data_IF_407795863210
#
_entry.id   IF_407795863210
#
_cell.length_a   1.000
_cell.length_b   1.000
_cell.length_c   1.000
_cell.angle_alpha   90.00
_cell.angle_beta   90.00
_cell.angle_gamma   90.00
#
_symmetry.space_group_name_H-M   'P 1'
#
loop_
_entity.id
_entity.type
_entity.pdbx_description
1 polymer ?
#
# COMPACT_ATOMS: atom_id res chain seq x y z
N UNK A 1 -4.72 31.10 16.89
CA UNK A 1 -5.72 30.05 17.45
C UNK A 1 -6.14 29.81 16.09
N UNK A 2 -7.03 31.43 15.35
CA UNK A 2 -8.12 31.45 14.69
C UNK A 2 -7.56 31.37 13.06
N UNK A 3 -6.68 30.87 12.69
CA UNK A 3 -6.28 31.05 11.29
C UNK A 3 -6.51 29.37 10.49
N UNK A 4 -6.62 28.63 11.04
CA UNK A 4 -6.69 27.15 10.52
C UNK A 4 -8.17 27.22 9.93
N UNK A 5 -8.99 27.55 9.81
CA UNK A 5 -10.29 27.19 9.56
C UNK A 5 -10.36 28.10 8.00
N UNK A 6 -9.95 29.02 7.35
CA UNK A 6 -10.56 29.88 6.26
C UNK A 6 -10.31 29.02 4.80
N UNK A 7 -9.02 27.75 4.52
CA UNK A 7 -8.93 27.17 3.31
C UNK A 7 -9.64 25.97 3.81
N UNK A 8 -10.44 25.15 4.64
CA UNK A 8 -11.15 23.94 4.56
C UNK A 8 -12.58 24.07 3.81
N UNK A 9 -12.29 22.79 2.70
CA UNK A 9 -13.48 22.65 1.60
C UNK A 9 -13.35 21.85 1.88
N UNK A 10 -15.22 21.23 1.47
CA UNK A 10 -16.20 19.49 1.13
C UNK A 10 -15.35 19.38 -0.25
N UNK A 11 -14.71 17.62 -0.04
CA UNK A 11 -14.34 17.40 -2.04
C UNK A 11 -15.95 17.55 -2.38
N UNK A 12 -17.19 17.60 -2.14
CA UNK A 12 -17.88 17.79 -3.00
C UNK A 12 -18.46 18.91 -3.90
N UNK A 13 -17.52 20.62 -2.75
CA UNK A 13 -17.36 21.50 -3.59
C UNK A 13 -16.32 21.91 -4.08
N UNK A 14 -15.51 20.72 -4.14
CA UNK A 14 -13.92 20.74 -5.24
C UNK A 14 -14.11 20.39 -6.51
N UNK A 15 -14.81 18.92 -6.26
CA UNK A 15 -14.45 18.02 -7.07
C UNK A 15 -16.12 17.38 -7.79
N UNK A 16 -16.45 16.77 -8.75
CA UNK A 16 -17.30 16.24 -9.04
C UNK A 16 -17.01 14.72 -8.67
N UNK A 17 -18.09 13.87 -7.59
CA UNK A 17 -17.80 12.56 -7.51
C UNK A 17 -18.66 11.59 -8.24
N UNK A 18 -17.82 10.54 -8.68
CA UNK A 18 -18.32 9.73 -9.60
C UNK A 18 -18.29 7.86 -8.96
N UNK A 19 -19.43 7.47 -8.85
CA UNK A 19 -19.31 6.02 -8.36
C UNK A 19 -19.29 5.17 -9.39
N UNK A 20 -18.08 4.10 -9.45
CA UNK A 20 -18.41 3.05 -10.17
C UNK A 20 -19.13 1.82 -10.60
N UNK A 21 -19.26 1.12 -11.71
CA UNK A 21 -20.29 -0.18 -11.97
C UNK A 21 -19.49 -0.89 -12.82
N UNK A 22 -19.78 -2.03 -11.83
CA UNK A 22 -19.51 -3.51 -13.18
C UNK A 22 -20.68 -4.13 -13.83
N UNK A 23 -20.34 -4.18 -14.90
CA UNK A 23 -20.99 -4.73 -15.99
C UNK A 23 -21.41 -6.05 -15.25
N UNK A 24 -23.01 -7.00 -15.96
CA UNK A 24 -22.52 -8.01 -15.84
C UNK A 24 -21.59 -8.99 -16.04
N UNK A 25 -21.13 -9.55 -15.22
CA UNK A 25 -20.49 -10.66 -14.95
C UNK A 25 -20.75 -11.72 -16.06
N UNK A 26 -22.09 -12.41 -16.37
CA UNK A 26 -22.03 -13.54 -17.30
C UNK A 26 -22.04 -12.63 -18.89
N UNK A 27 -22.11 -11.93 -19.42
CA UNK A 27 -22.36 -11.47 -20.25
C UNK A 27 -20.35 -11.00 -20.30
N UNK A 28 -20.41 -11.60 -20.97
CA UNK A 28 -18.83 -11.79 -21.54
C UNK A 28 -18.03 -10.94 -22.44
N UNK A 29 -19.07 -10.57 -23.68
CA UNK A 29 -18.71 -9.30 -24.72
C UNK A 29 -18.71 -7.92 -24.25
N UNK A 30 -18.75 -7.66 -23.03
CA UNK A 30 -18.67 -6.70 -22.18
C UNK A 30 -17.28 -6.62 -21.49
N UNK A 31 -16.28 -7.56 -21.47
CA UNK A 31 -15.12 -7.28 -21.43
C UNK A 31 -14.43 -8.06 -22.74
N UNK A 32 -12.85 -7.62 -22.57
CA UNK A 32 -12.16 -7.61 -23.56
C UNK A 32 -10.83 -7.60 -23.12
N UNK A 33 -9.40 -8.44 -24.07
CA UNK A 33 -8.17 -8.56 -23.20
C UNK A 33 -7.68 -6.84 -23.70
N UNK A 34 -8.24 -6.44 -24.43
CA UNK A 34 -7.71 -4.64 -24.81
C UNK A 34 -8.51 -3.55 -24.78
N UNK A 35 -8.59 -2.53 -24.43
CA UNK A 35 -9.90 -1.36 -24.56
C UNK A 35 -10.09 -0.67 -23.80
N UNK A 36 -10.92 -0.34 -22.74
CA UNK A 36 -11.01 0.66 -21.75
C UNK A 36 -10.97 -0.17 -20.01
N UNK A 37 -9.65 0.67 -19.25
CA UNK A 37 -9.24 -0.01 -18.18
C UNK A 37 -10.08 -0.03 -17.48
N UNK A 38 -10.27 -0.79 -16.51
CA UNK A 38 -10.95 -0.91 -15.87
C UNK A 38 -10.91 -1.62 -14.19
N UNK A 39 -10.56 -0.25 -13.42
CA UNK A 39 -9.81 -0.46 -12.43
C UNK A 39 -10.48 -1.05 -11.22
N UNK A 40 -9.79 -1.92 -10.24
CA UNK A 40 -10.46 -2.46 -9.04
C UNK A 40 -9.84 -1.56 -8.15
N UNK A 41 -9.70 -2.71 -6.92
CA UNK A 41 -9.07 -1.75 -5.68
C UNK A 41 -7.64 -2.27 -5.54
N UNK A 42 -7.34 -3.32 -6.48
CA UNK A 42 -6.03 -3.88 -6.08
C UNK A 42 -5.58 -2.90 -7.30
N UNK A 43 -6.11 -2.42 -7.99
CA UNK A 43 -5.16 -1.35 -8.49
C UNK A 43 -4.62 -0.11 -8.39
N UNK A 44 -5.16 0.40 -7.18
CA UNK A 44 -4.98 1.61 -6.51
C UNK A 44 -3.18 1.33 -5.93
N UNK A 45 -3.13 2.51 -4.89
CA UNK A 45 -1.66 2.91 -4.59
C UNK A 45 -0.83 2.76 -5.15
N UNK A 46 -0.69 2.41 -6.74
CA UNK A 46 0.27 2.75 -8.16
C UNK A 46 0.63 3.67 -8.39
N UNK A 47 0.04 5.08 -7.56
CA UNK A 47 -0.08 6.53 -7.98
C UNK A 47 -0.38 6.56 -9.43
N UNK A 48 -0.39 6.12 -10.75
CA UNK A 48 -1.16 6.69 -12.30
C UNK A 48 -0.96 5.28 -12.76
N UNK A 49 -2.79 5.31 -13.05
CA UNK A 49 -3.22 4.16 -13.50
C UNK A 49 -3.26 4.06 -14.66
N UNK A 50 -3.15 3.57 -15.52
CA UNK A 50 -3.09 3.49 -17.30
C UNK A 50 -3.23 2.15 -17.43
N UNK A 51 -2.85 1.19 -17.27
CA UNK A 51 -3.09 -0.07 -17.29
C UNK A 51 -3.47 -1.13 -16.40
N UNK A 52 -4.44 -2.29 -16.62
CA UNK A 52 -5.24 -2.85 -15.60
C UNK A 52 -4.81 -4.35 -16.29
N UNK A 53 -5.39 -5.35 -15.78
CA UNK A 53 -5.60 -6.86 -15.63
C UNK A 53 -6.81 -6.98 -16.80
N UNK A 54 -7.98 -6.33 -16.31
CA UNK A 54 -9.03 -6.39 -17.12
C UNK A 54 -9.30 -5.06 -17.56
N UNK A 55 -10.40 -5.05 -18.94
CA UNK A 55 -10.30 -4.31 -19.63
C UNK A 55 -12.21 -4.68 -20.00
N UNK A 56 -12.75 -2.92 -20.58
CA UNK A 56 -14.25 -3.06 -21.00
C UNK A 56 -13.73 -2.97 -22.41
N UNK A 57 -14.69 -4.14 -23.45
CA UNK A 57 -15.01 -3.48 -24.70
C UNK A 57 -15.84 -2.32 -24.90
N UNK A 58 -16.32 -1.84 -26.00
CA UNK A 58 -17.06 -1.10 -26.45
C UNK A 58 -18.71 -1.23 -25.69
N UNK A 59 -18.72 -1.88 -26.22
CA UNK A 59 -19.84 -1.98 -25.17
C UNK A 59 -19.83 -2.52 -23.60
N UNK A 60 -19.42 -3.02 -22.74
CA UNK A 60 -19.24 -2.55 -21.54
C UNK A 60 -18.62 -1.16 -20.97
N UNK A 61 -18.43 -0.71 -22.00
CA UNK A 61 -18.17 0.83 -21.62
C UNK A 61 -19.41 1.39 -21.70
N UNK A 62 -19.91 1.16 -22.22
CA UNK A 62 -21.53 2.12 -22.14
C UNK A 62 -22.50 1.63 -21.02
N UNK A 63 -21.89 0.48 -20.51
CA UNK A 63 -23.09 0.21 -19.37
C UNK A 63 -22.17 0.46 -17.51
N UNK A 64 -20.84 1.68 -18.32
CA UNK A 64 -20.78 2.17 -17.04
C UNK A 64 -20.23 3.58 -17.08
N UNK A 65 -19.74 4.46 -15.95
CA UNK A 65 -19.56 5.38 -15.51
C UNK A 65 -17.90 5.32 -16.26
N UNK A 66 -17.52 6.42 -17.06
CA UNK A 66 -16.02 6.80 -17.50
C UNK A 66 -15.71 8.29 -16.71
N UNK A 67 -14.47 7.89 -16.32
CA UNK A 67 -14.05 9.26 -15.32
C UNK A 67 -12.51 9.57 -16.57
N UNK A 68 -12.45 10.72 -16.55
CA UNK A 68 -11.22 10.84 -17.65
C UNK A 68 -9.63 11.13 -16.93
N UNK A 69 -8.84 11.51 -17.36
CA UNK A 69 -7.53 11.29 -17.27
C UNK A 69 -7.48 12.33 -16.24
N UNK A 70 -6.56 12.03 -15.11
CA UNK A 70 -6.47 13.11 -13.57
C UNK A 70 -7.22 13.02 -12.82
N UNK A 71 -8.62 11.92 -12.98
CA UNK A 71 -9.10 11.95 -11.71
C UNK A 71 -8.82 11.30 -10.60
N UNK A 72 -8.73 11.30 -9.55
CA UNK A 72 -8.29 11.07 -8.38
C UNK A 72 -9.32 9.72 -8.15
N UNK A 73 -8.68 8.26 -7.93
CA UNK A 73 -9.69 7.26 -7.48
C UNK A 73 -9.63 6.98 -5.80
N UNK A 74 -10.67 6.73 -5.13
CA UNK A 74 -10.75 6.39 -3.81
C UNK A 74 -11.84 5.30 -3.53
N UNK A 75 -10.96 4.36 -2.37
CA UNK A 75 -11.75 3.35 -2.09
C UNK A 75 -13.18 3.78 -1.01
N UNK A 76 -14.15 3.00 -1.15
CA UNK A 76 -15.32 2.90 -0.40
C UNK A 76 -15.55 1.79 0.43
N UNK A 77 -14.99 0.76 0.29
CA UNK A 77 -15.80 -0.36 0.59
C UNK A 77 -14.91 -1.36 0.55
N UNK A 78 -14.74 -2.42 1.51
CA UNK A 78 -13.60 -3.53 1.92
C UNK A 78 -12.56 -2.71 2.24
N UNK A 79 -11.32 -2.49 1.57
CA UNK A 79 -10.05 -1.79 2.21
C UNK A 79 -10.05 -0.41 2.05
N UNK A 80 -11.08 0.48 2.58
CA UNK A 80 -11.18 2.02 2.41
C UNK A 80 -10.04 2.75 2.59
N UNK A 81 -9.61 3.44 1.50
CA UNK A 81 -8.87 4.70 1.69
C UNK A 81 -7.68 4.43 0.51
N UNK A 82 -7.74 3.34 -0.30
CA UNK A 82 -6.58 3.52 -0.86
C UNK A 82 -6.86 4.65 -1.81
N UNK A 83 -6.00 4.96 -2.70
CA UNK A 83 -5.76 6.17 -3.29
C UNK A 83 -5.36 5.82 -4.85
N UNK A 84 -5.66 5.84 -5.90
CA UNK A 84 -4.88 5.75 -6.96
C UNK A 84 -5.52 7.20 -8.20
N UNK A 85 -4.81 7.48 -9.22
CA UNK A 85 -5.30 8.44 -10.54
C UNK A 85 -5.10 8.12 -11.24
N UNK A 86 -6.09 8.18 -12.73
CA UNK A 86 -6.65 7.68 -13.79
C UNK A 86 -5.36 8.70 -14.65
N UNK A 87 -4.79 7.78 -15.36
CA UNK A 87 -3.37 7.94 -16.10
C UNK A 87 -4.05 7.75 -17.72
N UNK A 88 -4.92 8.13 -17.76
CA UNK A 88 -5.69 8.24 -19.06
C UNK A 88 -7.40 8.02 -18.90
N UNK A 89 -8.61 8.03 -19.75
CA UNK A 89 -9.66 7.46 -19.41
C UNK A 89 -10.11 6.07 -19.46
N UNK A 90 -10.72 5.99 -18.20
CA UNK A 90 -10.91 4.52 -17.40
C UNK A 90 -12.11 4.31 -16.74
N UNK A 91 -12.61 3.30 -16.45
CA UNK A 91 -14.05 2.89 -15.57
C UNK A 91 -13.16 2.22 -14.15
N UNK A 92 -13.89 2.16 -13.39
CA UNK A 92 -13.97 1.92 -11.88
C UNK A 92 -15.20 0.69 -11.74
N UNK A 93 -14.81 -0.28 -10.76
CA UNK A 93 -16.16 -1.11 -10.17
C UNK A 93 -16.61 -0.07 -8.89
N UNK A 94 -17.72 -0.74 -8.37
CA UNK A 94 -18.72 0.35 -7.55
C UNK A 94 -18.02 0.04 -6.46
N UNK A 95 -16.77 -0.08 -6.09
CA UNK A 95 -15.97 0.26 -4.69
C UNK A 95 -14.94 1.14 -5.09
N UNK A 96 -15.05 1.88 -5.26
CA UNK A 96 -14.36 3.24 -5.91
C UNK A 96 -15.33 4.31 -6.21
N UNK A 97 -15.05 5.39 -5.42
CA UNK A 97 -15.50 6.83 -6.11
C UNK A 97 -14.34 7.48 -6.78
N UNK A 98 -14.67 7.97 -8.11
CA UNK A 98 -13.93 8.97 -8.68
C UNK A 98 -13.81 10.54 -8.47
N UNK A 99 -13.00 10.94 -8.29
CA UNK A 99 -13.58 12.65 -7.90
C UNK A 99 -12.76 13.79 -9.34
N UNK A 100 -13.54 13.88 -9.92
CA UNK A 100 -12.92 14.86 -11.13
C UNK A 100 -12.77 16.02 -9.98
N UNK A 101 -11.53 16.73 -10.19
CA UNK A 101 -11.07 17.87 -9.24
C UNK A 101 -11.57 19.49 -10.52
N UNK A 102 -11.91 20.34 -10.00
CA UNK A 102 -11.72 21.64 -10.87
C UNK A 102 -10.83 22.16 -10.62
N UNK A 103 -10.27 22.21 -11.80
CA UNK A 103 -8.67 22.15 -12.02
C UNK A 103 -8.26 23.66 -11.66
N UNK A 104 -9.46 24.87 -12.15
CA UNK A 104 -9.11 26.27 -11.46
C UNK A 104 -8.90 26.24 -10.52
N UNK A 105 -9.45 25.50 -9.36
CA UNK A 105 -9.30 25.43 -7.90
C UNK A 105 -8.45 24.67 -7.29
N UNK A 106 -8.18 23.26 -7.63
CA UNK A 106 -7.58 22.14 -6.98
C UNK A 106 -6.70 21.41 -8.33
N UNK A 107 -5.68 21.19 -8.14
CA UNK A 107 -4.47 20.62 -8.87
C UNK A 107 -4.88 19.17 -8.77
N UNK A 108 -5.06 18.12 -9.68
CA UNK A 108 -6.17 16.70 -9.55
C UNK A 108 -4.49 15.82 -8.78
N UNK A 109 -2.99 16.75 -9.32
CA UNK A 109 -2.04 15.63 -7.88
C UNK A 109 -2.04 16.40 -6.39
N UNK A 110 -2.45 17.30 -6.14
CA UNK A 110 -2.49 17.82 -4.77
C UNK A 110 -3.81 17.41 -3.95
N UNK A 111 -4.99 17.21 -4.61
CA UNK A 111 -6.30 16.53 -4.88
C UNK A 111 -5.90 14.60 -4.24
N UNK A 112 -4.96 14.37 -4.66
CA UNK A 112 -4.43 12.99 -4.46
C UNK A 112 -3.86 12.64 -3.26
N UNK A 113 -2.83 13.79 -3.60
CA UNK A 113 -1.81 13.37 -2.12
C UNK A 113 -3.08 13.78 -0.90
N UNK A 114 -3.83 14.98 -1.00
CA UNK A 114 -4.46 15.52 0.16
C UNK A 114 -5.40 14.12 0.78
N UNK A 115 -5.96 13.56 -0.20
CA UNK A 115 -6.77 12.14 0.19
C UNK A 115 -6.11 10.98 0.29
N UNK A 116 -4.73 10.43 0.08
CA UNK A 116 -3.48 9.65 1.11
C UNK A 116 -2.97 10.00 2.39
N UNK A 117 -3.14 11.36 2.47
CA UNK A 117 -2.98 12.08 3.82
C UNK A 117 -4.06 11.84 4.89
N UNK A 118 -5.02 12.12 4.48
CA UNK A 118 -6.56 11.52 4.83
C UNK A 118 -7.24 10.74 5.02
N UNK A 119 -6.62 9.57 4.27
CA UNK A 119 -7.13 7.95 4.27
C UNK A 119 -7.24 7.20 5.43
N UNK A 120 -6.74 7.32 6.32
CA UNK A 120 -6.95 6.72 7.60
C UNK A 120 -7.94 7.37 8.40
N UNK A 121 -8.16 8.86 8.38
CA UNK A 121 -9.35 10.09 9.44
C UNK A 121 -10.60 9.52 8.45
N UNK A 122 -10.65 9.44 7.30
CA UNK A 122 -11.30 8.91 6.01
C UNK A 122 -11.60 7.56 6.32
N UNK A 123 -11.18 6.50 6.59
CA UNK A 123 -11.50 4.92 6.87
C UNK A 123 -12.56 4.77 8.63
N UNK A 124 -11.60 6.03 9.34
CA UNK A 124 -12.70 6.02 10.89
C UNK A 124 -13.85 6.27 10.79
N UNK A 125 -14.23 7.11 9.54
CA UNK A 125 -15.98 7.39 9.50
C UNK A 125 -16.55 6.13 8.49
N UNK A 126 -16.08 4.96 8.48
CA UNK A 126 -16.58 3.85 7.91
C UNK A 126 -17.49 3.05 8.80
N UNK A 127 -18.70 2.30 8.75
CA UNK A 127 -19.43 2.05 10.11
C UNK A 127 -18.72 0.45 10.10
N UNK A 128 -18.69 -0.11 11.68
CA UNK A 128 -17.81 -0.78 12.02
C UNK A 128 -18.86 -1.78 12.11
N UNK A 129 -18.88 -2.44 10.85
CA UNK A 129 -19.41 -3.63 10.61
C UNK A 129 -18.55 -4.39 9.76
N UNK A 130 -19.25 -6.15 9.45
CA UNK A 130 -18.13 -7.30 9.27
C UNK A 130 -17.21 -6.80 7.74
N UNK A 131 -17.74 -5.74 6.80
CA UNK A 131 -17.34 -4.68 5.89
C UNK A 131 -17.27 -3.48 6.17
N UNK A 132 -15.88 -3.08 5.84
CA UNK A 132 -15.83 -1.59 6.07
C UNK A 132 -16.57 -0.62 5.11
N UNK A 133 -17.38 0.31 5.05
CA UNK A 133 -17.75 0.91 4.42
C UNK A 133 -18.28 2.69 4.62
N UNK A 134 -17.80 3.04 3.83
CA UNK A 134 -18.25 4.86 3.70
C UNK A 134 -19.40 5.17 2.37
N UNK A 135 -20.44 5.94 2.96
CA UNK A 135 -21.01 6.63 1.20
C UNK A 135 -20.35 7.64 0.49
N UNK A 136 -20.32 7.88 -0.60
CA UNK A 136 -20.37 8.21 -1.67
C UNK A 136 -20.59 9.60 -1.43
N UNK A 137 -21.68 10.32 -0.34
CA UNK A 137 -22.01 10.94 0.37
C UNK A 137 -21.01 11.86 1.83
N UNK A 138 -21.08 10.45 2.40
CA UNK A 138 -19.54 10.97 3.69
C UNK A 138 -18.59 11.29 2.87
N UNK A 139 -18.11 10.72 1.82
CA UNK A 139 -17.03 11.48 1.53
C UNK A 139 -16.93 12.43 0.54
N UNK A 140 -17.73 12.93 -0.20
CA UNK A 140 -18.14 14.28 -0.72
C UNK A 140 -18.16 15.31 0.92
N UNK A 141 -18.37 14.80 1.92
CA UNK A 141 -18.65 15.78 3.19
C UNK A 141 -17.72 15.95 3.72
N UNK A 142 -16.28 15.35 3.58
CA UNK A 142 -14.99 15.20 4.20
C UNK A 142 -14.76 16.75 3.71
N UNK A 143 -12.90 17.44 4.66
CA UNK A 143 -13.14 18.63 4.43
C UNK A 143 -11.36 18.35 4.15
N UNK A 144 -10.80 18.67 3.15
CA UNK A 144 -9.61 18.98 3.29
C UNK A 144 -9.23 20.38 3.33
N UNK A 145 -7.81 20.76 3.24
CA UNK A 145 -7.07 22.05 3.55
C UNK A 145 -7.03 22.01 1.67
N UNK A 146 -6.79 23.14 1.40
CA UNK A 146 -6.61 23.92 0.37
C UNK A 146 -6.08 24.65 0.22
N UNK A 147 -4.51 25.41 -0.31
CA UNK A 147 -3.95 26.73 -0.79
C UNK A 147 -4.95 27.39 -1.02
N UNK A 148 -4.69 28.76 -1.35
CA UNK A 148 -5.27 30.12 -1.92
C UNK A 148 -4.94 30.07 -3.59
N UNK A 149 -3.48 29.21 -3.66
CA UNK A 149 -3.11 29.21 -5.29
C UNK A 149 -2.94 27.94 -5.72
N UNK A 150 -2.79 28.08 -7.14
CA UNK A 150 -2.37 27.16 -7.44
C UNK A 150 -0.97 26.65 -7.74
N UNK A 151 -0.21 27.62 -7.50
CA UNK A 151 1.19 28.03 -7.96
C UNK A 151 1.30 27.08 -5.89
N UNK A 152 1.36 27.29 -5.01
CA UNK A 152 1.34 26.71 -3.78
C UNK A 152 0.78 25.19 -3.86
N UNK A 153 -0.19 24.84 -4.31
CA UNK A 153 -0.17 23.40 -4.62
C UNK A 153 0.92 22.96 -5.42
N UNK A 154 1.34 23.26 -6.63
CA UNK A 154 2.31 22.87 -6.74
C UNK A 154 3.56 22.51 -6.25
N UNK A 155 4.23 23.38 -5.97
CA UNK A 155 4.87 23.88 -5.03
C UNK A 155 5.05 22.35 -3.91
N UNK A 156 3.79 22.23 -3.26
CA UNK A 156 3.58 21.55 -1.97
C UNK A 156 3.56 19.87 -2.97
N UNK A 157 2.75 20.04 -4.51
CA UNK A 157 2.83 18.71 -5.42
C UNK A 157 4.49 18.31 -5.61
N UNK A 158 5.36 19.37 -5.79
CA UNK A 158 6.62 18.54 -6.34
C UNK A 158 8.02 18.52 -5.54
N UNK A 159 7.21 19.09 -3.70
CA UNK A 159 7.84 18.48 -2.71
C UNK A 159 7.90 17.05 -2.31
N UNK A 160 6.24 16.66 -2.39
CA UNK A 160 5.85 15.00 -2.36
C UNK A 160 6.39 14.25 -3.22
N UNK A 161 6.60 15.08 -4.79
CA UNK A 161 7.23 13.94 -5.79
C UNK A 161 8.57 13.77 -5.37
N UNK A 162 9.12 14.58 -5.48
CA UNK A 162 11.11 14.75 -5.22
C UNK A 162 11.00 13.58 -3.90
N UNK A 163 9.87 13.43 -2.66
CA UNK A 163 10.29 12.50 -1.68
C UNK A 163 9.72 11.74 -1.84
N UNK A 164 9.19 10.59 -2.64
CA UNK A 164 8.78 9.34 -3.67
C UNK A 164 10.09 9.05 -4.40
N UNK A 165 10.45 9.98 -5.51
CA UNK A 165 11.57 9.48 -6.01
C UNK A 165 12.81 8.80 -4.86
N UNK A 166 12.90 10.16 -4.04
CA UNK A 166 14.05 9.33 -2.88
C UNK A 166 13.59 7.62 -2.38
N UNK A 167 12.35 7.81 -1.89
CA UNK A 167 11.76 6.60 -1.55
C UNK A 167 12.29 5.40 -2.07
N UNK A 168 11.64 5.36 -3.56
CA UNK A 168 11.81 4.48 -4.30
C UNK A 168 13.40 4.12 -4.77
N UNK A 169 14.02 5.56 -5.07
CA UNK A 169 15.53 5.07 -4.79
C UNK A 169 16.21 4.09 -3.78
N UNK A 170 15.86 4.31 -2.74
CA UNK A 170 16.78 3.64 -1.46
C UNK A 170 16.02 2.17 -1.42
N UNK A 171 14.75 2.04 -2.10
CA UNK A 171 14.17 0.77 -1.81
C UNK A 171 15.14 0.00 -2.98
N UNK A 172 15.21 0.41 -4.23
CA UNK A 172 16.14 0.05 -5.26
C UNK A 172 17.18 -0.08 -5.18
N UNK A 173 17.58 1.01 -4.13
CA UNK A 173 19.41 0.47 -3.85
C UNK A 173 19.29 -0.54 -2.61
N UNK A 174 18.57 -1.04 -1.59
CA UNK A 174 18.62 -1.89 -1.02
C UNK A 174 18.38 -3.10 -1.48
N UNK A 175 17.31 -3.51 -2.51
CA UNK A 175 17.32 -4.23 -2.99
C UNK A 175 18.93 -5.03 -3.87
N UNK A 176 19.24 -3.75 -4.50
CA UNK A 176 20.62 -3.90 -5.35
C UNK A 176 21.84 -4.32 -3.69
N UNK A 177 21.85 -3.70 -3.33
CA UNK A 177 22.86 -4.23 -1.66
C UNK A 177 22.37 -5.53 -1.54
N UNK A 178 21.24 -6.20 -1.14
CA UNK A 178 20.86 -7.74 -1.01
C UNK A 178 21.34 -8.67 -2.08
N UNK A 179 21.29 -8.17 -3.24
CA UNK A 179 21.74 -9.09 -4.35
C UNK A 179 23.22 -9.12 -4.59
N UNK A 180 24.18 -8.15 -4.24
CA UNK A 180 25.08 -7.64 -4.08
C UNK A 180 25.75 -8.51 -3.53
N UNK A 181 25.49 -9.06 -2.32
CA UNK A 181 25.85 -9.89 -0.75
C UNK A 181 25.96 -10.91 -0.79
N UNK A 182 24.26 -11.51 -1.68
CA UNK A 182 24.98 -12.99 -2.17
C UNK A 182 25.73 -13.38 -2.96
N UNK A 183 25.69 -12.28 -4.34
CA UNK A 183 27.13 -12.34 -5.53
C UNK A 183 28.26 -12.64 -4.78
N UNK A 184 28.25 -11.44 -3.97
CA UNK A 184 29.72 -11.62 -3.15
C UNK A 184 30.22 -12.95 -2.55
N UNK A 185 29.47 -13.25 -1.52
CA UNK A 185 28.89 -14.38 -0.62
C UNK A 185 29.51 -15.57 -1.92
N UNK A 186 28.80 -15.97 -2.82
CA UNK A 186 28.81 -17.23 -3.72
C UNK A 186 30.50 -16.88 -4.60
N UNK A 187 31.07 -15.64 -5.04
CA UNK A 187 32.05 -15.44 -5.57
C UNK A 187 33.64 -15.53 -4.52
N UNK A 188 33.13 -15.28 -3.11
CA UNK A 188 34.56 -15.17 -2.02
C UNK A 188 34.59 -16.71 -2.28
N UNK A 189 33.44 -17.59 -2.11
CA UNK A 189 33.50 -18.80 -1.43
C UNK A 189 32.65 -19.78 -2.49
N UNK A 190 33.34 -19.20 -4.14
CA UNK A 190 32.63 -20.21 -4.92
C UNK A 190 33.52 -21.87 -5.29
N UNK A 191 34.73 -21.81 -4.68
CA UNK A 191 35.40 -23.08 -4.88
C UNK A 191 35.47 -24.17 -3.98
N UNK A 192 34.60 -23.64 -2.51
CA UNK A 192 34.50 -24.27 -1.62
C UNK A 192 33.06 -25.01 -1.79
N UNK A 193 32.03 -23.67 -2.06
CA UNK A 193 31.23 -24.44 -2.52
C UNK A 193 30.81 -25.79 -3.61
N UNK A 194 31.87 -25.31 -4.32
CA UNK A 194 31.86 -26.39 -5.79
C UNK A 194 32.89 -27.65 -5.30
N UNK A 195 33.65 -27.56 -4.93
CA UNK A 195 34.34 -28.63 -4.69
C UNK A 195 34.83 -29.06 -2.72
N UNK A 196 34.14 -28.12 -1.92
CA UNK A 196 34.10 -28.48 -0.73
C UNK A 196 34.01 -29.68 0.36
N UNK A 197 34.52 -30.00 0.65
CA UNK A 197 33.08 -31.47 1.42
C UNK A 197 32.59 -31.04 1.88
N UNK A 198 31.08 -31.27 2.15
CA UNK A 198 29.83 -31.08 2.38
C UNK A 198 29.99 -32.31 3.97
N UNK A 199 29.91 -31.43 4.84
CA UNK A 199 29.80 -31.95 6.19
C UNK A 199 27.96 -31.46 6.58
N UNK A 200 27.46 -32.56 7.58
CA UNK A 200 26.12 -32.29 7.97
C UNK A 200 26.36 -30.79 8.78
N UNK A 201 25.55 -30.21 9.27
CA UNK A 201 25.31 -28.80 10.11
C UNK A 201 25.33 -29.42 11.31
N UNK A 202 24.98 -30.21 11.72
CA UNK A 202 25.04 -30.74 13.13
C UNK A 202 26.63 -31.29 13.87
N UNK A 203 27.53 -31.64 12.64
CA UNK A 203 28.89 -31.27 13.49
C UNK A 203 29.59 -30.32 13.41
N UNK A 204 28.74 -28.95 13.48
CA UNK A 204 29.82 -27.46 13.70
C UNK A 204 28.58 -27.04 14.85
N UNK A 205 27.94 -27.82 15.27
CA UNK A 205 27.10 -27.58 16.38
C UNK A 205 27.67 -27.79 17.71
N UNK A 206 27.38 -26.93 18.31
CA UNK A 206 28.14 -27.29 20.23
C UNK A 206 27.03 -28.11 20.48
N UNK A 207 25.73 -27.60 20.36
CA UNK A 207 24.82 -28.66 20.65
C UNK A 207 23.61 -28.94 19.64
N UNK A 208 23.16 -30.28 19.79
CA UNK A 208 22.05 -30.56 18.20
C UNK A 208 21.15 -29.57 18.54
N UNK A 209 20.27 -30.05 17.12
CA UNK A 209 19.43 -28.62 16.46
C UNK A 209 18.19 -29.29 17.22
N UNK A 210 17.99 -28.14 18.14
CA UNK A 210 16.58 -28.15 18.23
C UNK A 210 15.27 -27.55 18.07
N UNK A 211 14.17 -28.14 18.67
CA UNK A 211 12.62 -27.60 17.84
C UNK A 211 12.55 -26.75 18.80
N UNK A 212 12.35 -24.81 18.64
CA UNK A 212 11.84 -24.10 19.54
C UNK A 212 10.78 -24.43 20.03
N UNK A 213 10.76 -23.63 21.38
CA UNK A 213 9.86 -24.12 23.01
C UNK A 213 8.46 -23.44 22.34
N UNK A 214 7.44 -24.27 22.23
CA UNK A 214 5.67 -24.13 21.96
C UNK A 214 5.50 -23.17 22.64
N UNK A 215 5.24 -22.36 22.29
CA UNK A 215 4.36 -20.77 23.08
C UNK A 215 3.67 -20.89 24.01
N UNK A 216 4.75 -20.85 24.97
CA UNK A 216 4.01 -19.84 26.38
C UNK A 216 4.90 -18.55 26.57
N UNK A 217 4.21 -17.24 25.64
CA UNK A 217 4.91 -16.05 25.20
C UNK A 217 3.93 -15.41 26.51
N UNK A 218 5.10 -14.39 27.57
CA UNK A 218 4.76 -13.77 28.86
C UNK A 218 5.49 -12.87 28.32
N UNK A 219 4.23 -11.69 28.65
CA UNK A 219 4.45 -10.67 28.39
C UNK A 219 6.06 -9.86 29.20
N UNK A 220 6.21 -10.06 30.31
CA UNK A 220 7.67 -9.87 31.22
C UNK A 220 8.31 -10.86 31.23
N UNK A 221 8.84 -11.98 29.96
CA UNK A 221 9.85 -13.24 30.29
C UNK A 221 10.96 -12.48 30.28
N UNK A 222 11.62 -13.34 30.79
CA UNK A 222 13.36 -12.89 30.67
C UNK A 222 14.09 -13.04 29.54
N UNK A 223 13.64 -13.71 28.42
CA UNK A 223 14.39 -13.90 27.13
C UNK A 223 13.29 -13.57 25.96
N UNK A 224 14.34 -12.90 25.15
CA UNK A 224 13.54 -12.68 24.02
C UNK A 224 12.79 -13.74 23.16
N UNK A 225 11.73 -13.69 22.67
CA UNK A 225 11.47 -14.51 21.10
C UNK A 225 11.73 -14.30 20.43
N UNK A 226 12.18 -15.18 19.32
CA UNK A 226 12.82 -15.02 17.89
C UNK A 226 12.06 -16.36 17.35
N UNK A 227 11.23 -15.28 16.21
CA UNK A 227 9.63 -15.75 15.80
C UNK A 227 10.60 -16.02 13.73
N UNK A 228 9.85 -16.37 13.22
CA UNK A 228 10.26 -16.57 12.04
C UNK A 228 10.34 -15.13 10.72
N UNK A 229 9.83 -14.25 11.34
CA UNK A 229 9.71 -12.70 10.75
C UNK A 229 11.07 -11.88 11.21
N UNK A 230 11.60 -12.19 12.34
CA UNK A 230 12.98 -12.27 12.88
C UNK A 230 14.01 -12.36 12.18
N UNK A 231 14.19 -13.26 11.07
CA UNK A 231 14.85 -13.65 10.19
C UNK A 231 14.76 -12.94 8.97
N UNK A 232 13.98 -11.67 8.75
CA UNK A 232 14.02 -11.04 7.17
C UNK A 232 15.27 -10.32 7.07
N UNK A 233 15.72 -9.57 8.39
CA UNK A 233 16.91 -9.17 8.62
C UNK A 233 18.26 -9.22 8.83
N UNK A 234 19.15 -8.56 8.13
CA UNK A 234 20.69 -8.80 8.21
C UNK A 234 20.98 -8.99 9.64
N UNK A 235 20.18 -8.48 10.72
CA UNK A 235 20.27 -8.42 12.20
C UNK A 235 18.90 -8.86 12.45
N UNK A 236 19.08 -9.35 14.03
CA UNK A 236 17.51 -9.59 14.91
C UNK A 236 17.12 -7.81 15.50
N UNK A 237 16.60 -7.52 14.82
CA UNK A 237 15.77 -6.36 15.20
C UNK A 237 14.70 -6.67 14.90
N UNK A 238 13.82 -5.52 15.74
CA UNK A 238 12.41 -5.90 16.18
C UNK A 238 11.81 -6.73 17.26
N UNK A 239 12.90 -7.36 18.14
CA UNK A 239 12.63 -7.66 19.63
C UNK A 239 12.21 -6.69 20.24
N UNK A 240 10.58 -6.61 20.61
CA UNK A 240 10.20 -5.70 21.46
C UNK A 240 10.78 -6.15 23.03
N UNK A 241 10.85 -5.12 23.98
CA UNK A 241 11.16 -5.50 25.52
C UNK A 241 9.86 -6.29 26.12
N UNK A 242 9.03 -6.05 25.32
CA UNK A 242 7.24 -7.12 25.95
C UNK A 242 7.11 -8.43 25.15
N UNK A 243 8.55 -8.68 24.19
CA UNK A 243 8.33 -10.30 23.90
C UNK A 243 9.46 -10.81 24.12
N UNK A 244 9.60 -11.35 25.56
CA UNK A 244 10.31 -12.43 26.01
C UNK A 244 9.39 -13.79 26.56
N UNK A 245 10.14 -14.97 26.60
CA UNK A 245 9.50 -16.24 26.52
C UNK A 245 10.18 -16.64 28.15
N UNK A 246 9.17 -17.37 29.33
CA UNK A 246 9.93 -18.19 30.06
C UNK A 246 10.15 -19.27 29.36
N UNK A 247 11.66 -19.54 30.09
CA UNK A 247 12.58 -20.69 29.63
C UNK A 247 12.23 -21.59 30.92
N UNK A 248 11.14 -22.73 31.32
CA UNK A 248 11.84 -23.91 32.18
C UNK A 248 13.03 -24.50 32.71
N UNK A 249 13.64 -23.38 33.99
CA UNK A 249 14.39 -23.76 34.38
C UNK A 249 14.63 -25.41 34.29
N UNK A 250 15.25 -26.04 33.24
CA UNK A 250 15.39 -27.40 32.72
C UNK A 250 15.54 -27.88 31.47
N UNK A 251 15.18 -26.79 30.59
CA UNK A 251 15.81 -26.85 29.35
C UNK A 251 16.93 -25.97 28.80
N UNK A 252 17.88 -26.81 28.74
CA UNK A 252 19.05 -26.03 28.39
C UNK A 252 19.66 -25.54 27.07
N UNK A 253 18.43 -24.50 26.80
CA UNK A 253 18.38 -23.82 25.64
C UNK A 253 18.24 -22.46 25.65
N UNK A 254 19.43 -21.80 25.77
CA UNK A 254 19.50 -20.42 25.70
C UNK A 254 20.57 -20.32 24.36
N UNK A 255 19.68 -19.95 23.42
CA UNK A 255 20.36 -19.37 22.13
C UNK A 255 20.50 -17.54 22.12
#
# INVERSE_FOLDING_TARGET
TMSKKKNMYKLESLARLISGRTPEREQKEYYAETGTPWVKIENLDQGYIRETAEYLSEQGKEKVNLVPENSVLFSIVGTVGKVGIAGRELATNQQIVSLIFDETRVLPLYGYYALRYHAEEIRKLSNQTTMALISRKTLGQYRIYVPDSLEKQQEIVDKLRRFEEIKLKKEEMRSRMEQYEQVLFQRIFASQLRYGEKARLRNYLKEPVGTGIPKNEEPNGEFPCVRLENFRKTYLTGLHAGEKAEVNAGADWAI
#
